data_IF_114573871132
#
_entry.id   IF_114573871132
#
_cell.length_a   1.000
_cell.length_b   1.000
_cell.length_c   1.000
_cell.angle_alpha   90.00
_cell.angle_beta   90.00
_cell.angle_gamma   90.00
#
_symmetry.space_group_name_H-M   'P 1'
#
loop_
_entity.id
_entity.type
_entity.pdbx_description
1 polymer ?
#
# COMPACT_ATOMS: atom_id res chain seq x y z
N UNK A 1 -9.84 -0.56 10.26
CA UNK A 1 -8.26 -0.85 10.60
C UNK A 1 -7.50 0.12 10.25
N UNK A 2 -5.97 0.26 10.94
CA UNK A 2 -5.42 1.21 11.28
C UNK A 2 -4.77 1.28 9.71
N UNK A 3 -4.67 2.67 9.48
CA UNK A 3 -4.26 2.36 7.83
C UNK A 3 -2.70 3.04 7.76
N UNK A 4 -2.05 3.14 8.57
CA UNK A 4 -0.54 2.78 8.98
C UNK A 4 -0.21 1.98 10.02
N UNK A 5 1.37 1.45 10.19
CA UNK A 5 1.75 0.87 10.77
C UNK A 5 3.66 0.24 10.98
N UNK A 6 4.17 0.49 11.74
CA UNK A 6 5.65 0.33 12.08
C UNK A 6 5.99 -1.41 12.17
N UNK A 7 6.17 -1.83 11.37
CA UNK A 7 6.75 -2.98 11.87
C UNK A 7 8.50 -2.89 11.61
N UNK A 8 9.45 -3.47 12.94
CA UNK A 8 10.29 -4.22 12.69
C UNK A 8 10.93 -5.39 12.62
N UNK A 9 12.12 -5.34 11.54
CA UNK A 9 12.36 -6.58 10.74
C UNK A 9 13.76 -7.10 11.38
N UNK A 10 14.02 -8.28 11.94
CA UNK A 10 15.47 -9.29 12.41
C UNK A 10 16.24 -8.31 11.93
N UNK A 11 16.72 -8.38 10.52
CA UNK A 11 18.01 -8.18 10.05
C UNK A 11 17.53 -7.32 8.80
N UNK A 12 17.04 -5.80 8.94
CA UNK A 12 16.53 -5.38 7.93
C UNK A 12 15.73 -4.18 8.53
N UNK A 13 15.79 -2.53 7.78
CA UNK A 13 15.22 -1.50 8.01
C UNK A 13 13.84 -1.13 8.68
N UNK A 14 13.62 -0.56 9.56
CA UNK A 14 12.00 -0.61 10.30
C UNK A 14 11.35 0.13 8.83
N UNK A 15 9.70 -0.78 8.95
CA UNK A 15 8.89 -0.28 8.43
C UNK A 15 7.93 0.13 8.39
N UNK A 16 7.74 1.89 7.70
CA UNK A 16 6.58 2.57 7.92
C UNK A 16 5.88 1.73 6.98
N UNK A 17 4.20 1.29 7.04
CA UNK A 17 3.72 0.81 5.80
C UNK A 17 2.66 1.71 5.69
N UNK A 18 2.21 2.25 5.14
CA UNK A 18 0.43 2.83 4.83
C UNK A 18 -0.20 1.58 3.96
N UNK A 19 -1.30 1.38 4.24
CA UNK A 19 -2.03 0.43 4.02
C UNK A 19 -3.82 1.27 2.94
N UNK A 20 -3.64 1.14 1.96
CA UNK A 20 -4.42 1.06 1.24
C UNK A 20 -5.61 0.19 0.71
N UNK A 21 -6.67 0.24 1.30
CA UNK A 21 -7.55 -1.07 0.97
C UNK A 21 -8.86 -0.57 -0.36
N UNK A 22 -9.05 -2.17 -1.03
CA UNK A 22 -9.42 -1.81 -1.94
C UNK A 22 -10.66 -2.48 -1.94
N UNK A 23 -12.21 -2.64 -2.43
CA UNK A 23 -12.62 -3.25 -2.73
C UNK A 23 -12.41 -4.77 -3.41
N UNK A 24 -13.09 -5.58 -3.17
CA UNK A 24 -12.50 -7.02 -4.18
C UNK A 24 -12.75 -6.41 -5.44
N UNK A 25 -13.57 -5.90 -6.42
CA UNK A 25 -13.94 -5.61 -7.68
C UNK A 25 -13.10 -4.80 -7.96
N UNK A 26 -12.08 -3.43 -7.37
CA UNK A 26 -11.50 -3.02 -7.99
C UNK A 26 -9.48 -3.01 -7.44
N UNK A 27 -9.46 -3.84 -7.05
CA UNK A 27 -8.06 -4.07 -6.66
C UNK A 27 -6.92 -3.90 -7.53
N UNK A 28 -7.22 -5.27 -8.35
CA UNK A 28 -6.19 -4.72 -9.67
C UNK A 28 -6.31 -3.76 -10.41
N UNK A 29 -7.37 -2.71 -10.72
CA UNK A 29 -7.27 -2.01 -11.10
C UNK A 29 -6.65 -0.46 -10.54
N UNK A 30 -7.13 -0.58 -9.31
CA UNK A 30 -6.08 0.14 -8.53
C UNK A 30 -4.67 -0.33 -8.40
N UNK A 31 -4.23 -1.39 -8.03
CA UNK A 31 -2.86 -2.17 -8.07
C UNK A 31 -2.11 -1.24 -9.82
N UNK A 32 -2.96 -1.17 -10.29
CA UNK A 32 -2.33 -0.79 -11.94
C UNK A 32 -2.24 0.52 -12.21
N UNK A 33 -3.34 1.67 -11.47
CA UNK A 33 -3.56 3.06 -11.27
C UNK A 33 -2.25 3.35 -10.21
N UNK A 34 -2.18 2.69 -9.56
CA UNK A 34 -0.55 2.82 -8.56
C UNK A 34 1.08 2.61 -9.01
N UNK A 35 0.98 1.92 -9.95
CA UNK A 35 2.09 1.64 -10.42
C UNK A 35 2.24 2.39 -12.19
N UNK A 36 0.61 3.05 -12.64
CA UNK A 36 1.16 4.40 -13.32
C UNK A 36 1.71 5.23 -12.50
N UNK A 37 0.68 6.02 -11.32
CA UNK A 37 1.21 7.01 -10.74
C UNK A 37 2.24 6.79 -10.30
N UNK A 38 3.40 5.92 -9.61
CA UNK A 38 4.32 5.52 -9.08
C UNK A 38 5.48 5.54 -9.81
N UNK A 39 5.33 5.18 -11.25
CA UNK A 39 5.94 4.99 -12.38
C UNK A 39 7.00 3.60 -11.71
N UNK A 40 6.45 2.42 -11.18
CA UNK A 40 7.14 1.81 -10.85
C UNK A 40 6.31 -0.02 -10.27
N UNK A 41 6.52 -0.72 -10.78
CA UNK A 41 6.13 -2.18 -9.91
C UNK A 41 5.86 -2.45 -8.96
N UNK A 42 4.86 -3.25 -8.73
CA UNK A 42 4.38 -3.94 -6.92
C UNK A 42 6.10 -4.68 -6.59
N UNK A 43 6.84 -4.10 -5.27
CA UNK A 43 7.89 -4.80 -5.22
C UNK A 43 7.44 -6.60 -4.38
N UNK A 44 6.12 -6.20 -4.40
CA UNK A 44 5.88 -7.58 -3.73
C UNK A 44 4.20 -8.01 -3.84
N UNK A 45 4.17 -8.85 -4.43
CA UNK A 45 2.42 -9.24 -4.98
C UNK A 45 1.97 -10.51 -4.98
N UNK A 46 1.27 -10.37 -3.78
CA UNK A 46 0.20 -11.93 -3.51
C UNK A 46 -1.09 -11.65 -3.98
N UNK A 47 -1.75 -12.51 -4.16
CA UNK A 47 -3.38 -12.59 -4.62
C UNK A 47 -4.57 -11.51 -3.98
N UNK A 48 -3.99 -11.22 -2.52
CA UNK A 48 -4.82 -10.38 -1.68
C UNK A 48 -4.00 -9.00 -1.36
N UNK A 49 -2.62 -8.73 -1.26
CA UNK A 49 -2.52 -7.69 -1.59
C UNK A 49 -1.03 -7.58 -2.40
N UNK A 50 -0.59 -6.03 -2.54
CA UNK A 50 0.86 -5.59 -3.42
C UNK A 50 1.72 -4.77 -1.66
N UNK A 51 2.81 -4.20 -2.58
CA UNK A 51 3.50 -3.56 -1.88
C UNK A 51 4.38 -2.92 -2.58
N UNK A 52 4.82 -1.58 -2.62
CA UNK A 52 5.28 -0.86 -3.27
C UNK A 52 6.49 -0.21 -2.19
N UNK A 53 7.39 -0.47 -2.79
CA UNK A 53 8.67 0.79 -1.80
C UNK A 53 8.88 2.07 -2.24
N UNK A 54 8.25 3.32 -1.13
CA UNK A 54 8.73 4.46 -1.82
C UNK A 54 9.74 4.78 -1.38
N UNK A 55 10.43 4.75 -0.41
CA UNK A 55 11.51 4.89 0.16
C UNK A 55 12.11 4.06 0.74
N UNK A 56 13.56 3.66 0.91
CA UNK A 56 14.38 3.02 1.19
C UNK A 56 16.03 3.28 2.07
N UNK A 57 16.21 3.18 3.19
CA UNK A 57 17.62 3.18 3.99
C UNK A 57 18.02 2.38 4.27
N UNK A 58 19.31 2.09 4.89
CA UNK A 58 19.39 0.72 6.10
C UNK A 58 18.71 0.64 7.04
N UNK A 59 17.99 1.80 7.49
CA UNK A 59 17.70 2.49 8.49
C UNK A 59 15.96 2.40 8.84
N UNK A 60 15.77 2.80 7.82
CA UNK A 60 14.20 2.85 7.04
C UNK A 60 13.73 2.87 5.76
N UNK A 61 12.62 1.78 5.88
CA UNK A 61 11.83 2.37 4.88
C UNK A 61 10.12 2.12 4.44
N UNK A 62 10.28 2.89 3.88
CA UNK A 62 8.70 3.72 3.72
C UNK A 62 7.46 2.80 2.36
N UNK A 63 6.55 1.85 3.38
CA UNK A 63 5.92 1.13 2.33
C UNK A 63 4.57 1.57 1.60
N UNK A 64 3.94 1.79 0.80
CA UNK A 64 2.48 1.57 0.69
C UNK A 64 2.26 0.41 0.29
N UNK A 65 1.38 -0.03 0.74
CA UNK A 65 0.61 -1.11 0.62
C UNK A 65 -0.95 -1.35 0.00
N UNK A 66 -1.50 -2.07 -0.82
CA UNK A 66 -2.66 -1.96 -1.50
C UNK A 66 -3.32 -3.23 -0.89
N UNK A 67 -4.12 -3.70 -0.45
CA UNK A 67 -4.87 -4.62 0.34
C UNK A 67 -6.31 -4.72 0.27
N UNK A 68 -6.42 -5.76 -0.51
CA UNK A 68 -7.58 -6.53 -0.72
C UNK A 68 -9.05 -6.78 -0.33
N UNK A 69 -9.92 -6.06 -0.11
CA UNK A 69 -11.13 -6.29 0.95
C UNK A 69 -11.73 -7.60 0.83
N UNK A 70 -12.25 -8.35 1.54
CA UNK A 70 -13.54 -9.62 1.41
C UNK A 70 -14.46 -9.25 -0.23
N UNK A 71 -14.66 -9.99 -0.67
CA UNK A 71 -16.24 -10.02 -1.42
C UNK A 71 -17.51 -9.39 -0.77
N UNK A 72 -18.24 -8.54 -1.25
CA UNK A 72 -19.23 -7.52 -0.61
C UNK A 72 -18.84 -6.72 0.81
N UNK A 73 -17.57 -6.51 0.83
CA UNK A 73 -16.93 -5.09 1.43
C UNK A 73 -16.43 -4.16 1.37
N UNK A 74 -17.24 -2.85 0.78
CA UNK A 74 -16.67 -1.45 0.37
C UNK A 74 -15.53 -0.80 0.62
N UNK A 75 -14.15 -0.81 0.24
CA UNK A 75 -13.41 0.28 0.59
C UNK A 75 -14.27 1.72 0.23
N UNK A 76 -14.33 2.20 1.82
CA UNK A 76 -14.90 3.49 2.61
C UNK A 76 -13.57 4.70 2.39
N UNK A 77 -13.99 6.02 1.71
CA UNK A 77 -12.74 6.74 1.83
C UNK A 77 -13.11 7.31 3.45
N UNK A 78 -11.78 7.73 4.06
CA UNK A 78 -11.87 8.45 4.97
C UNK A 78 -11.48 9.68 5.30
N UNK A 79 -12.93 10.35 5.50
CA UNK A 79 -12.44 11.82 5.58
C UNK A 79 -11.60 12.59 6.54
N UNK A 80 -10.58 11.79 7.12
CA UNK A 80 -9.56 12.33 7.83
C UNK A 80 -7.97 12.28 7.12
N UNK A 81 -7.89 11.55 5.89
CA UNK A 81 -7.24 11.33 5.82
C UNK A 81 -7.26 11.43 3.74
N UNK A 82 -6.04 11.94 3.50
CA UNK A 82 -5.07 12.41 2.33
C UNK A 82 -4.20 11.78 1.43
N UNK A 83 -4.23 11.38 0.53
CA UNK A 83 -2.97 10.68 -0.45
C UNK A 83 -2.77 11.87 -1.83
N UNK A 84 -1.37 12.44 -1.56
CA UNK A 84 -1.23 13.17 -2.70
C UNK A 84 -0.07 12.49 -3.16
N UNK A 85 0.24 12.26 -4.49
CA UNK A 85 1.58 12.39 -4.78
C UNK A 85 1.48 13.45 -6.19
N UNK A 86 3.40 13.28 -6.27
CA UNK A 86 3.98 14.22 -6.97
C UNK A 86 4.22 13.64 -8.62
N UNK A 87 3.55 14.09 -9.40
CA UNK A 87 3.00 13.32 -10.98
C UNK A 87 3.87 14.36 -12.16
#
# INVERSE_FOLDING_TARGET
LPVWGIRRVHCGPEILRVTLYCSFDNYEDAVRLYEMILQKEATMQKSSFCVFVLYATQIIAVQLCLKQLPIGVAAEPKESSALQFKV
#
